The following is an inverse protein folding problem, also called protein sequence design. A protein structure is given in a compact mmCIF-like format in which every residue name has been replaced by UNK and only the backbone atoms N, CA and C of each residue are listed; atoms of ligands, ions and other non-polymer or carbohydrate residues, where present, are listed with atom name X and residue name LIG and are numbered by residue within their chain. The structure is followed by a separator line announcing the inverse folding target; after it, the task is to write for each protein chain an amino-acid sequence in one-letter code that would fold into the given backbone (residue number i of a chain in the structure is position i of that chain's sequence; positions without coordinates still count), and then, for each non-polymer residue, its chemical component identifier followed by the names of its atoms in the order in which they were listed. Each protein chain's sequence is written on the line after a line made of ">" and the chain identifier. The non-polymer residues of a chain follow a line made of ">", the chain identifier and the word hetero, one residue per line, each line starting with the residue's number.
data_IF_434046567476
#
_entry.id   IF_434046567476
#
_cell.length_a   1.000
_cell.length_b   1.000
_cell.length_c   1.000
_cell.angle_alpha   90.00
_cell.angle_beta   90.00
_cell.angle_gamma   90.00
#
_symmetry.space_group_name_H-M   'P 1'
#
loop_
_entity.id
_entity.type
_entity.pdbx_description
1 polymer ?
#
# COMPACT_ATOMS: atom_id res chain seq x y z
N UNK A 1 -7.81 -7.71 12.43
CA UNK A 1 -6.50 -8.52 13.29
C UNK A 1 -6.35 -7.13 14.19
N UNK A 2 -4.91 -7.41 14.81
CA UNK A 2 -4.64 -6.73 15.78
C UNK A 2 -2.76 -6.40 15.45
N UNK A 3 -2.07 -5.36 16.22
CA UNK A 3 -0.99 -5.02 15.86
C UNK A 3 -0.92 -4.35 17.08
N UNK A 4 0.10 -4.50 18.38
CA UNK A 4 0.63 -4.01 19.72
C UNK A 4 2.00 -3.38 19.30
N UNK A 5 2.39 -3.29 20.56
CA UNK A 5 4.08 -3.07 20.35
C UNK A 5 4.23 -2.38 21.91
N UNK A 6 5.70 -2.11 22.64
CA UNK A 6 5.91 -1.46 23.64
C UNK A 6 5.95 0.08 23.27
N UNK A 7 5.78 0.44 22.26
CA UNK A 7 6.29 1.60 21.90
C UNK A 7 4.92 2.51 22.01
N UNK A 8 4.40 3.48 22.82
CA UNK A 8 2.67 4.01 22.79
C UNK A 8 2.50 5.04 21.56
N UNK A 9 3.19 5.64 20.96
CA UNK A 9 3.15 6.39 20.14
C UNK A 9 2.77 5.53 18.93
N UNK A 10 3.24 4.43 18.78
CA UNK A 10 2.70 3.87 17.55
C UNK A 10 1.65 2.89 18.22
N UNK A 11 1.43 2.55 19.12
CA UNK A 11 -0.14 2.15 19.58
C UNK A 11 -0.84 3.01 19.03
N UNK A 12 -0.81 4.15 19.96
CA UNK A 12 -1.79 5.56 18.74
C UNK A 12 -2.37 5.51 17.85
N UNK A 13 -0.94 5.32 16.87
CA UNK A 13 -1.18 5.67 14.88
C UNK A 13 -1.99 4.47 14.79
N UNK A 14 -1.63 2.76 15.44
CA UNK A 14 -2.53 2.23 14.90
C UNK A 14 -3.80 1.86 15.39
N UNK A 15 -4.19 2.68 16.69
CA UNK A 15 -5.83 3.19 17.16
C UNK A 15 -6.55 4.52 16.26
N UNK A 16 -5.62 4.98 15.67
CA UNK A 16 -5.83 6.32 14.94
C UNK A 16 -6.30 5.83 13.27
N UNK A 17 -5.11 4.82 12.75
CA UNK A 17 -5.94 3.69 11.85
C UNK A 17 -6.81 3.44 11.92
N UNK A 18 -7.33 2.35 12.96
CA UNK A 18 -8.36 1.50 13.22
C UNK A 18 -10.21 2.38 13.25
N UNK A 19 -10.02 3.95 13.94
CA UNK A 19 -11.09 4.55 14.35
C UNK A 19 -11.18 5.06 12.66
N UNK A 20 -10.17 5.78 12.16
CA UNK A 20 -10.30 6.33 10.94
C UNK A 20 -11.22 5.42 9.75
N UNK A 21 -10.73 4.04 9.77
CA UNK A 21 -11.37 3.23 9.32
C UNK A 21 -13.08 2.77 9.50
N UNK A 22 -13.35 2.53 10.70
CA UNK A 22 -14.35 2.25 11.21
C UNK A 22 -15.58 3.87 11.07
N UNK A 23 -14.97 4.66 11.59
CA UNK A 23 -16.18 5.94 11.13
C UNK A 23 -16.33 5.95 9.41
N UNK A 24 -15.40 5.41 8.51
CA UNK A 24 -15.85 6.09 7.14
C UNK A 24 -16.08 4.81 6.42
N UNK A 25 -15.94 3.54 7.15
CA UNK A 25 -16.44 2.35 6.21
C UNK A 25 -17.94 1.92 6.84
N UNK A 26 -18.53 2.87 6.61
CA UNK A 26 -20.49 2.58 7.37
C UNK A 26 -20.97 1.57 5.86
N UNK A 27 -21.12 2.33 4.71
CA UNK A 27 -21.86 1.81 3.92
C UNK A 27 -21.00 1.58 2.45
N UNK A 28 -20.37 2.59 2.31
CA UNK A 28 -19.28 2.87 1.17
C UNK A 28 -17.81 3.59 1.91
N UNK A 29 -16.95 3.44 1.44
CA UNK A 29 -15.22 3.95 1.94
C UNK A 29 -15.57 5.19 1.51
N UNK A 30 -16.30 6.03 2.88
CA UNK A 30 -16.25 7.50 2.41
C UNK A 30 -14.89 7.66 2.91
N UNK A 31 -14.41 9.47 1.79
CA UNK A 31 -13.24 10.21 2.61
C UNK A 31 -13.32 10.65 3.87
N UNK A 32 -13.98 10.91 4.49
CA UNK A 32 -14.38 12.04 5.37
C UNK A 32 -15.91 11.62 6.35
N UNK A 33 -16.08 11.59 7.15
CA UNK A 33 -17.37 11.19 7.84
C UNK A 33 -17.98 12.78 8.38
N UNK A 34 -17.38 13.79 8.51
CA UNK A 34 -18.10 14.92 9.40
C UNK A 34 -18.32 16.11 8.29
N UNK A 35 -17.83 16.64 7.22
CA UNK A 35 -18.32 17.32 5.86
C UNK A 35 -19.46 17.14 4.77
N UNK A 36 -20.04 17.93 4.13
CA UNK A 36 -21.08 17.79 3.45
C UNK A 36 -20.52 17.17 2.26
N UNK A 37 -18.81 16.29 1.93
CA UNK A 37 -18.82 15.73 1.11
C UNK A 37 -19.05 14.40 0.99
N UNK A 38 -17.93 13.03 2.26
CA UNK A 38 -18.51 12.27 2.48
C UNK A 38 -19.07 10.96 1.51
N UNK A 39 -17.74 11.22 0.14
CA UNK A 39 -18.10 10.63 -0.70
C UNK A 39 -17.31 9.40 -0.77
N UNK A 40 -17.74 8.22 -1.73
CA UNK A 40 -16.83 7.34 -2.32
C UNK A 40 -15.25 7.66 -2.68
N UNK A 41 -14.51 7.82 -2.41
CA UNK A 41 -13.82 8.40 -3.14
C UNK A 41 -12.49 6.94 -3.74
N UNK A 42 -12.52 6.97 -4.64
CA UNK A 42 -11.69 5.57 -4.76
C UNK A 42 -10.59 5.61 -5.35
N UNK A 43 -9.65 6.61 -5.22
CA UNK A 43 -7.85 6.53 -4.74
C UNK A 43 -7.75 6.44 -3.07
N UNK A 44 -8.31 6.90 -2.54
CA UNK A 44 -8.44 6.92 -1.16
C UNK A 44 -8.63 5.20 -0.71
N UNK A 45 -10.39 4.87 -0.95
CA UNK A 45 -10.28 3.53 -0.74
C UNK A 45 -9.32 2.11 -1.35
N UNK A 46 -8.71 2.70 -2.83
CA UNK A 46 -7.45 2.09 -3.25
C UNK A 46 -6.06 1.88 -3.06
N UNK A 47 -5.71 3.01 -2.18
CA UNK A 47 -5.03 3.29 -1.35
C UNK A 47 -4.93 2.72 -0.20
N UNK A 48 -5.46 2.61 0.41
CA UNK A 48 -5.76 2.08 1.87
C UNK A 48 -6.28 0.55 2.23
N UNK A 49 -7.00 0.08 1.24
CA UNK A 49 -7.58 -1.17 0.87
C UNK A 49 -6.73 -2.60 1.72
N UNK A 50 -5.01 -2.42 0.98
CA UNK A 50 -4.04 -3.55 1.81
C UNK A 50 -4.46 -3.23 3.31
N UNK A 51 -3.83 -2.29 3.73
CA UNK A 51 -4.45 -1.74 5.33
C UNK A 51 -5.43 -2.43 5.79
N UNK A 52 -7.04 -2.00 5.10
CA UNK A 52 -8.52 -2.40 5.72
C UNK A 52 -8.53 -4.14 5.64
N UNK A 53 -8.42 -4.09 4.54
CA UNK A 53 -8.71 -6.00 4.95
C UNK A 53 -7.51 -6.43 5.94
N UNK A 54 -6.31 -6.33 6.84
CA UNK A 54 -5.73 -6.32 7.60
C UNK A 54 -6.25 -6.30 9.05
N UNK A 55 -6.61 -4.95 9.05
CA UNK A 55 -7.77 -4.51 10.15
C UNK A 55 -8.67 -5.05 10.46
N UNK A 56 -10.01 -5.13 9.56
CA UNK A 56 -11.03 -6.10 9.61
C UNK A 56 -11.24 -6.61 8.54
N UNK A 57 -12.16 -7.63 8.64
CA UNK A 57 -13.16 -8.09 7.48
C UNK A 57 -13.64 -7.54 6.72
N UNK A 58 -13.62 -7.50 5.15
CA UNK A 58 -13.82 -6.30 4.65
C UNK A 58 -14.55 -6.69 3.48
N UNK A 59 -14.05 -8.07 3.25
CA UNK A 59 -14.69 -8.47 2.03
C UNK A 59 -16.17 -8.69 1.64
N UNK A 60 -17.25 -8.62 2.37
CA UNK A 60 -18.90 -8.47 2.30
C UNK A 60 -18.72 -7.08 1.62
N UNK A 61 -18.04 -6.34 2.31
CA UNK A 61 -18.66 -4.74 2.17
C UNK A 61 -17.73 -4.25 1.19
N UNK A 62 -16.46 -4.55 1.09
CA UNK A 62 -15.89 -4.17 -0.76
C UNK A 62 -16.51 -5.22 -1.48
N UNK A 63 -17.07 -6.03 -1.73
CA UNK A 63 -17.55 -6.57 -3.00
C UNK A 63 -19.17 -6.13 -3.35
N UNK A 64 -19.74 -5.86 -2.11
CA UNK A 64 -20.78 -4.88 -2.31
C UNK A 64 -20.66 -3.18 -3.41
N UNK A 65 -19.96 -2.95 -3.19
CA UNK A 65 -19.35 -1.34 -3.49
C UNK A 65 -18.80 -1.50 -4.79
N UNK A 66 -18.21 -2.80 -5.29
CA UNK A 66 -17.44 -3.23 -6.33
C UNK A 66 -18.66 -3.23 -7.63
N UNK A 67 -19.90 -3.90 -6.86
CA UNK A 67 -20.76 -3.73 -7.98
C UNK A 67 -21.10 -2.61 -8.37
N UNK A 68 -21.17 -1.78 -8.16
CA UNK A 68 -21.31 -0.07 -8.52
C UNK A 68 -20.88 0.51 -9.91
N UNK A 69 -19.44 -0.45 -9.74
CA UNK A 69 -18.32 0.20 -10.57
C UNK A 69 -18.66 -0.30 -12.06
N UNK A 70 -19.03 -1.14 -12.36
CA UNK A 70 -19.21 -1.46 -13.61
C UNK A 70 -20.18 -0.71 -14.34
N UNK A 71 -21.57 -0.46 -13.60
CA UNK A 71 -22.90 0.55 -13.97
C UNK A 71 -22.31 1.75 -14.25
N UNK A 72 -21.15 2.60 -13.45
CA UNK A 72 -20.88 3.37 -13.35
C UNK A 72 -19.75 3.72 -14.81
N UNK A 73 -19.26 2.86 -14.74
CA UNK A 73 -17.99 2.79 -16.22
C UNK A 73 -18.98 2.83 -17.47
N UNK A 74 -20.03 1.70 -17.71
CA UNK A 74 -20.19 2.10 -18.77
C UNK A 74 -21.39 3.30 -18.90
N UNK A 75 -21.75 4.08 -18.16
CA UNK A 75 -22.02 4.97 -18.31
C UNK A 75 -21.33 6.42 -18.86
N UNK A 76 -19.95 5.81 -19.22
CA UNK A 76 -18.62 7.07 -18.83
C UNK A 76 -17.79 6.28 -20.06
N UNK A 77 -17.63 5.79 -21.11
CA UNK A 77 -17.13 4.92 -22.46
C UNK A 77 -15.68 4.05 -21.23
N UNK A 78 -16.38 3.45 -20.23
CA UNK A 78 -15.04 2.67 -19.10
C UNK A 78 -14.41 3.39 -18.22
N UNK A 79 -14.44 4.68 -18.59
CA UNK A 79 -14.05 5.42 -17.53
C UNK A 79 -14.50 4.95 -16.06
N UNK A 80 -14.04 4.95 -14.60
CA UNK A 80 -13.94 5.01 -13.74
C UNK A 80 -14.35 6.45 -12.68
N UNK A 81 -15.24 6.89 -12.29
CA UNK A 81 -15.70 8.10 -11.10
C UNK A 81 -14.57 8.04 -10.73
N UNK A 82 -14.43 9.46 -10.32
CA UNK A 82 -13.03 9.67 -8.90
C UNK A 82 -14.27 9.16 -7.56
N UNK A 83 -15.28 9.50 -7.15
CA UNK A 83 -16.03 8.88 -6.23
C UNK A 83 -17.23 7.83 -7.03
N UNK A 84 -17.62 6.65 -5.97
CA UNK A 84 -18.75 5.48 -6.38
C UNK A 84 -19.27 6.04 -5.12
N UNK A 85 -20.82 6.09 -5.45
CA UNK A 85 -21.59 6.55 -6.29
C UNK A 85 -21.15 7.85 -6.87
N UNK A 86 -21.32 7.83 -7.94
CA UNK A 86 -20.76 9.22 -9.05
C UNK A 86 -21.77 10.25 -8.78
N UNK A 87 -21.62 10.96 -7.51
CA UNK A 87 -22.12 12.04 -7.07
C UNK A 87 -22.13 13.45 -7.60
N UNK A 88 -20.98 13.05 -8.29
CA UNK A 88 -20.13 14.41 -9.14
C UNK A 88 -20.39 14.59 -10.20
N UNK A 89 -21.18 13.88 -10.96
CA UNK A 89 -21.95 13.85 -12.04
C UNK A 89 -20.93 14.19 -13.04
N UNK A 90 -19.49 13.68 -12.97
CA UNK A 90 -18.40 14.15 -14.32
C UNK A 90 -17.89 15.44 -14.04
N UNK A 91 -17.89 15.76 -12.64
CA UNK A 91 -17.30 16.81 -11.90
C UNK A 91 -15.68 16.05 -12.02
N UNK A 92 -14.66 17.16 -11.63
CA UNK A 92 -13.32 16.67 -11.53
C UNK A 92 -12.83 16.01 -13.25
N UNK A 93 -13.64 16.20 -14.00
CA UNK A 93 -13.45 15.53 -15.30
C UNK A 93 -13.61 14.14 -15.55
N UNK A 94 -14.52 13.60 -14.10
CA UNK A 94 -15.11 12.44 -14.26
C UNK A 94 -13.72 11.38 -13.97
N UNK A 95 -12.88 11.12 -14.17
CA UNK A 95 -11.85 10.16 -13.67
C UNK A 95 -10.43 10.64 -14.43
N UNK A 96 -9.15 10.24 -13.62
CA UNK A 96 -8.17 10.20 -13.50
C UNK A 96 -7.16 9.36 -13.18
N UNK A 97 -6.03 8.95 -13.35
CA UNK A 97 -5.23 8.03 -12.57
C UNK A 97 -4.88 7.93 -11.51
N UNK A 98 -4.48 6.76 -10.25
CA UNK A 98 -4.58 6.39 -9.57
C UNK A 98 -6.53 6.30 -8.65
N UNK A 99 -7.16 7.14 -9.20
CA UNK A 99 -8.61 7.13 -8.77
C UNK A 99 -9.25 5.61 -9.40
N UNK A 100 -9.11 5.97 -10.99
CA UNK A 100 -9.59 4.79 -11.69
C UNK A 100 -9.08 3.65 -11.63
N UNK A 101 -7.63 3.70 -11.01
CA UNK A 101 -6.94 2.33 -10.77
C UNK A 101 -7.37 1.32 -9.83
N UNK A 102 -8.65 1.77 -8.96
CA UNK A 102 -9.13 1.59 -8.12
C UNK A 102 -10.16 -0.12 -9.02
N UNK A 103 -10.48 0.31 -9.87
CA UNK A 103 -11.36 -0.62 -10.86
C UNK A 103 -10.68 -1.99 -11.02
N UNK A 104 -9.06 -1.98 -10.67
CA UNK A 104 -7.97 -3.51 -10.96
C UNK A 104 -7.54 -3.71 -9.54
N UNK A 105 -6.98 -2.42 -9.19
CA UNK A 105 -6.34 -3.22 -8.03
C UNK A 105 -7.16 -2.91 -6.79
N UNK A 106 -8.26 -2.70 -6.37
CA UNK A 106 -8.89 -3.14 -5.63
C UNK A 106 -9.50 -4.34 -5.22
N UNK A 107 -10.18 -5.53 -6.37
CA UNK A 107 -10.91 -7.02 -6.73
C UNK A 107 -9.63 -7.82 -6.49
N UNK A 108 -7.59 -7.03 -6.97
CA UNK A 108 -6.99 -7.75 -6.84
C UNK A 108 -6.39 -7.98 -5.49
N UNK A 109 -6.68 -6.68 -4.50
CA UNK A 109 -6.26 -6.84 -3.06
C UNK A 109 -7.42 -8.13 -1.97
N UNK A 110 -8.60 -7.46 -2.53
CA UNK A 110 -9.19 -9.02 -2.41
C UNK A 110 -9.10 -9.98 -2.11
N UNK A 111 -8.77 -10.55 -3.53
CA UNK A 111 -8.71 -11.78 -3.93
C UNK A 111 -7.47 -12.22 -3.38
N UNK A 112 -6.06 -11.29 -2.84
CA UNK A 112 -4.44 -11.41 -2.71
C UNK A 112 -5.18 -11.74 -0.95
N UNK A 113 -6.06 -11.16 -0.41
CA UNK A 113 -6.37 -11.44 0.96
C UNK A 113 -7.00 -12.44 1.47
N UNK A 114 -8.32 -12.40 0.82
CA UNK A 114 -8.77 -13.63 0.89
C UNK A 114 -9.01 -14.78 0.22
N UNK A 115 -8.13 -14.98 -1.11
CA UNK A 115 -8.23 -16.00 -2.30
C UNK A 115 -9.73 -16.21 -2.63
N UNK A 116 -10.40 -15.03 -2.76
CA UNK A 116 -11.75 -15.18 -3.26
C UNK A 116 -11.44 -14.73 -4.87
N UNK A 117 -11.45 -16.32 -6.05
CA UNK A 117 -11.40 -15.73 -7.04
C UNK A 117 -12.33 -15.52 -7.91
N UNK A 118 -13.61 -15.65 -7.52
CA UNK A 118 -14.97 -15.14 -7.76
C UNK A 118 -14.63 -13.55 -8.00
N UNK A 119 -14.37 -13.22 -7.06
CA UNK A 119 -14.47 -11.65 -7.02
C UNK A 119 -13.36 -11.22 -8.32
N UNK A 120 -12.29 -11.40 -8.99
CA UNK A 120 -11.66 -11.46 -10.37
C UNK A 120 -12.83 -11.94 -10.98
N UNK A 121 -13.39 -12.89 -11.33
CA UNK A 121 -14.34 -13.37 -12.57
C UNK A 121 -15.64 -11.95 -12.40
N UNK A 122 -15.96 -11.66 -11.39
CA UNK A 122 -17.01 -10.67 -10.98
C UNK A 122 -16.80 -9.33 -11.46
N UNK A 123 -15.39 -8.76 -11.51
CA UNK A 123 -15.08 -7.53 -11.52
C UNK A 123 -14.51 -7.62 -13.26
N UNK A 124 -13.84 -8.62 -13.66
CA UNK A 124 -12.98 -8.71 -15.19
C UNK A 124 -13.31 -7.91 -16.03
N UNK A 125 -14.59 -7.40 -16.34
CA UNK A 125 -15.14 -6.77 -17.04
C UNK A 125 -15.27 -5.10 -16.89
N UNK A 126 -15.08 -4.84 -16.23
CA UNK A 126 -14.69 -3.60 -15.08
C UNK A 126 -13.17 -3.31 -15.16
N UNK A 127 -12.33 -4.60 -14.98
CA UNK A 127 -10.88 -4.38 -15.30
C UNK A 127 -10.67 -3.93 -16.03
N UNK A 128 -10.92 -4.92 -17.33
CA UNK A 128 -10.68 -4.78 -18.69
C UNK A 128 -11.24 -3.07 -18.98
N UNK A 129 -12.60 -2.71 -18.82
CA UNK A 129 -13.19 -1.37 -19.43
C UNK A 129 -12.10 0.03 -18.60
N UNK A 130 -11.77 -0.29 -17.43
CA UNK A 130 -10.45 0.91 -17.14
C UNK A 130 -9.42 0.16 -17.76
N UNK A 131 -8.90 -0.65 -18.16
CA UNK A 131 -7.51 -0.21 -18.31
C UNK A 131 -7.38 0.30 -20.33
N UNK A 132 -8.33 -0.51 -20.53
CA UNK A 132 -8.58 -0.21 -22.43
C UNK A 132 -9.05 1.24 -22.45
N UNK A 133 -10.04 1.83 -21.41
CA UNK A 133 -10.20 3.56 -21.85
C UNK A 133 -8.73 3.85 -21.53
N UNK A 134 -7.81 3.54 -20.70
CA UNK A 134 -6.46 4.42 -20.58
C UNK A 134 -5.57 4.33 -21.70
N UNK A 135 -6.29 2.97 -22.35
CA UNK A 135 -5.42 2.79 -23.42
C UNK A 135 -5.36 3.45 -24.55
N UNK A 136 -6.85 4.35 -24.80
CA UNK A 136 -6.99 5.13 -25.90
C UNK A 136 -7.08 5.90 -25.49
N UNK A 137 -6.32 7.41 -24.37
CA UNK A 137 -6.76 7.85 -24.05
C UNK A 137 -4.66 8.66 -24.12
N UNK A 138 -3.92 8.03 -24.68
CA UNK A 138 -2.67 8.69 -24.48
C UNK A 138 -2.26 9.45 -25.99
N UNK A 139 -1.39 10.14 -26.30
CA UNK A 139 -1.00 10.95 -27.43
C UNK A 139 -0.13 9.93 -27.97
N UNK A 140 0.26 8.83 -27.08
CA UNK A 140 0.76 7.58 -28.01
C UNK A 140 0.72 6.41 -27.53
N UNK A 141 0.83 5.28 -28.02
CA UNK A 141 0.98 4.04 -27.52
C UNK A 141 1.67 3.78 -25.69
N UNK A 142 0.84 3.45 -25.05
CA UNK A 142 1.86 2.91 -23.98
C UNK A 142 1.87 4.31 -22.43
N UNK A 143 1.58 5.99 -23.36
CA UNK A 143 1.08 6.67 -21.83
C UNK A 143 -0.41 7.05 -22.12
N UNK A 144 -0.97 7.48 -20.49
CA UNK A 144 -1.98 7.96 -19.82
C UNK A 144 -1.63 9.85 -19.66
N UNK A 145 -1.26 10.59 -20.90
CA UNK A 145 -0.98 11.83 -20.37
C UNK A 145 -1.86 12.66 -21.30
N UNK A 146 -3.03 12.30 -21.41
CA UNK A 146 -4.27 13.45 -21.77
C UNK A 146 -5.62 13.86 -20.81
N UNK A 147 -6.11 14.82 -20.48
CA UNK A 147 -7.14 14.99 -19.64
C UNK A 147 -6.59 15.71 -18.24
N UNK A 148 -7.28 15.87 -17.52
CA UNK A 148 -6.81 16.52 -15.75
C UNK A 148 -6.83 15.34 -15.26
N UNK A 149 -5.26 15.30 -14.67
CA UNK A 149 -4.47 14.22 -13.76
C UNK A 149 -5.00 15.18 -11.96
N UNK A 150 -4.75 14.34 -11.32
CA UNK A 150 -4.70 14.75 -9.87
C UNK A 150 -2.99 14.42 -9.34
N UNK A 151 -2.62 13.22 -10.02
CA UNK A 151 -1.26 13.11 -9.91
C UNK A 151 -1.11 12.74 -8.26
N UNK A 152 0.08 12.90 -7.69
CA UNK A 152 0.56 12.65 -6.09
C UNK A 152 -0.38 14.01 -5.42
N UNK A 153 -2.06 13.65 -4.76
CA UNK A 153 -2.53 14.59 -4.07
C UNK A 153 -1.99 15.03 -2.44
N UNK A 154 -2.11 16.13 -2.40
CA UNK A 154 -1.20 16.46 -1.05
C UNK A 154 0.30 16.30 -1.04
N UNK A 155 0.88 15.81 -1.59
CA UNK A 155 2.10 15.62 -1.51
C UNK A 155 2.84 17.63 -0.84
N UNK A 156 3.93 17.73 -0.19
CA UNK A 156 4.54 18.87 0.26
C UNK A 156 5.73 19.33 -0.57
N UNK A 157 5.63 18.71 -1.72
CA UNK A 157 7.29 19.18 -2.46
C UNK A 157 6.53 20.22 -3.06
N UNK A 158 6.01 20.98 -3.09
CA UNK A 158 5.34 22.10 -4.03
C UNK A 158 5.14 23.20 -2.68
N UNK A 159 4.65 24.75 -3.42
CA UNK A 159 4.14 25.72 -2.64
C UNK A 159 2.94 25.37 -1.94
N UNK A 160 3.09 26.23 -0.65
CA UNK A 160 1.98 26.08 0.68
C UNK A 160 0.79 26.15 -0.73
N UNK A 161 -0.60 26.05 0.26
CA UNK A 161 -1.36 25.91 -0.85
C UNK A 161 -1.74 24.85 -1.53
N UNK A 162 -0.89 24.66 -2.40
CA UNK A 162 -0.76 23.26 -3.28
C UNK A 162 -1.78 21.94 -3.13
N UNK A 163 -2.85 21.55 -3.69
CA UNK A 163 -3.61 19.74 -3.35
C UNK A 163 -2.59 19.29 -4.55
N UNK A 164 -1.85 19.55 -5.14
CA UNK A 164 -1.01 19.21 -6.27
C UNK A 164 0.72 18.64 -5.74
N UNK A 165 1.04 17.26 -6.03
CA UNK A 165 2.55 17.55 -5.99
C UNK A 165 2.94 17.81 -6.79
N UNK A 166 4.23 18.26 -6.79
CA UNK A 166 5.57 18.66 -7.39
C UNK A 166 5.76 17.39 -8.83
N UNK A 167 5.61 15.89 -8.61
CA UNK A 167 5.82 14.85 -9.54
C UNK A 167 5.10 15.45 -10.51
N UNK A 168 5.39 15.29 -11.74
CA UNK A 168 4.88 15.17 -12.77
C UNK A 168 3.70 13.94 -12.85
N UNK A 169 2.43 15.06 -13.04
CA UNK A 169 0.26 14.03 -13.05
C UNK A 169 0.82 13.46 -13.78
N UNK A 170 1.01 13.19 -15.18
CA UNK A 170 0.97 12.26 -16.36
C UNK A 170 1.90 11.07 -15.75
N UNK A 171 3.41 10.93 -15.26
CA UNK A 171 4.02 10.53 -15.41
C UNK A 171 3.39 9.33 -13.71
N UNK A 172 2.62 10.24 -12.94
CA UNK A 172 1.62 9.54 -11.81
C UNK A 172 0.29 8.32 -12.57
N UNK A 173 -0.24 8.81 -13.23
CA UNK A 173 -1.12 8.26 -14.05
C UNK A 173 -0.27 7.36 -15.36
N UNK A 174 1.10 7.19 -15.89
CA UNK A 174 1.24 6.54 -16.52
C UNK A 174 1.53 4.96 -15.56
N UNK A 175 2.28 5.59 -14.85
CA UNK A 175 3.15 4.64 -13.60
C UNK A 175 1.80 3.70 -12.90
N UNK A 176 0.79 4.10 -12.95
CA UNK A 176 -0.70 3.59 -12.07
C UNK A 176 -1.05 2.78 -13.39
N UNK A 177 -0.78 3.04 -14.78
CA UNK A 177 -1.61 2.30 -16.01
C UNK A 177 -0.47 1.01 -16.65
N UNK A 178 0.38 1.35 -16.01
CA UNK A 178 1.75 0.25 -15.82
C UNK A 178 0.99 -0.61 -15.13
N UNK A 179 0.90 -0.74 -13.89
CA UNK A 179 0.82 -1.57 -12.67
C UNK A 179 -0.85 -2.42 -12.75
N UNK A 180 -1.59 -1.45 -13.08
CA UNK A 180 -3.03 -2.04 -13.35
C UNK A 180 -2.76 -2.78 -14.82
N UNK A 181 -2.30 -2.29 -15.57
CA UNK A 181 -2.57 -3.26 -16.69
C UNK A 181 -1.58 -5.11 -16.04
N UNK A 182 -0.51 -4.67 -15.30
CA UNK A 182 0.42 -5.91 -15.08
C UNK A 182 -0.36 -6.44 -14.37
N UNK A 183 -1.56 -6.16 -13.55
CA UNK A 183 -2.68 -6.64 -12.68
C UNK A 183 -3.21 -7.22 -13.64
N UNK A 184 -4.09 -6.87 -14.59
CA UNK A 184 -5.22 -7.41 -15.28
C UNK A 184 -4.63 -8.24 -16.23
N UNK A 185 -3.23 -8.47 -15.98
CA UNK A 185 -2.26 -9.78 -17.42
C UNK A 185 -2.82 -10.85 -16.24
N UNK A 186 -2.18 -10.61 -14.88
CA UNK A 186 -2.13 -11.59 -14.25
C UNK A 186 -3.28 -12.52 -13.77
N UNK A 187 -4.58 -11.12 -13.66
CA UNK A 187 -5.64 -12.04 -13.43
C UNK A 187 -6.27 -12.31 -15.27
N UNK A 188 -6.14 -12.02 -15.52
CA UNK A 188 -6.39 -13.12 -17.19
C UNK A 188 -5.75 -14.00 -17.25
N UNK A 189 -4.64 -14.65 -16.58
CA UNK A 189 -3.73 -15.45 -16.60
C UNK A 189 -4.42 -16.21 -15.52
N UNK A 190 -4.92 -16.23 -14.36
CA UNK A 190 -5.52 -16.82 -13.13
C UNK A 190 -7.38 -17.63 -13.82
N UNK A 191 -7.59 -16.90 -14.83
CA UNK A 191 -9.26 -16.81 -15.09
C UNK A 191 -9.01 -17.53 -16.12
N UNK A 192 -7.76 -17.96 -17.05
CA UNK A 192 -7.67 -19.18 -18.22
C UNK A 192 -7.90 -18.56 -19.45
N UNK A 193 -7.79 -17.06 -19.31
CA UNK A 193 -8.41 -15.85 -20.37
C UNK A 193 -7.19 -15.61 -21.17
N UNK A 194 -6.56 -16.32 -22.02
CA UNK A 194 -4.68 -16.57 -22.60
C UNK A 194 -4.95 -15.64 -23.45
N UNK A 195 -5.55 -15.44 -24.33
CA UNK A 195 -5.36 -14.50 -25.13
C UNK A 195 -5.46 -12.78 -24.47
N UNK A 196 -5.96 -12.58 -23.49
CA UNK A 196 -6.18 -11.46 -22.97
C UNK A 196 -5.40 -11.39 -22.22
N UNK A 197 -4.33 -12.50 -21.44
CA UNK A 197 -2.82 -12.03 -20.93
C UNK A 197 -2.05 -11.66 -21.63
N UNK A 198 -1.95 -12.36 -22.82
CA UNK A 198 -0.70 -12.12 -23.87
C UNK A 198 -1.04 -10.30 -24.49
N UNK A 199 -2.56 -10.23 -24.57
CA UNK A 199 -2.60 -9.15 -25.15
C UNK A 199 -1.89 -7.74 -23.90
N UNK A 200 -2.33 -7.95 -22.62
CA UNK A 200 -1.74 -7.18 -21.46
C UNK A 200 -0.66 -7.08 -21.34
N UNK A 201 0.27 -8.08 -21.64
CA UNK A 201 1.97 -7.99 -21.17
C UNK A 201 2.60 -7.99 -22.17
N UNK A 202 2.31 -7.57 -23.63
CA UNK A 202 2.12 -7.01 -24.84
C UNK A 202 2.12 -5.49 -24.37
N UNK A 203 0.78 -5.25 -23.96
CA UNK A 203 0.68 -3.56 -23.71
C UNK A 203 1.14 -3.25 -22.56
N UNK A 204 1.40 -4.17 -21.57
CA UNK A 204 2.30 -3.94 -20.38
C UNK A 204 3.93 -3.35 -20.98
N UNK A 205 4.56 -4.18 -21.20
CA UNK A 205 5.69 -4.32 -21.79
C UNK A 205 5.63 -2.66 -22.73
N UNK A 206 4.99 -2.49 -23.61
CA UNK A 206 4.75 -1.17 -24.27
C UNK A 206 4.82 0.40 -23.62
N UNK A 207 3.65 0.20 -22.59
CA UNK A 207 3.36 1.11 -21.28
C UNK A 207 5.38 1.14 -20.68
N UNK A 208 5.65 -0.11 -20.32
CA UNK A 208 7.55 0.75 -19.69
C UNK A 208 8.37 1.46 -20.58
N UNK A 209 7.92 0.52 -21.84
CA UNK A 209 8.91 0.99 -22.85
C UNK A 209 8.74 2.98 -23.22
N UNK A 210 7.31 3.01 -23.47
CA UNK A 210 7.13 4.47 -23.49
C UNK A 210 7.37 5.31 -21.99
N UNK A 211 6.91 4.73 -21.09
CA UNK A 211 7.01 5.55 -20.03
C UNK A 211 8.82 5.97 -19.11
N UNK A 212 10.03 4.91 -19.74
CA UNK A 212 11.00 5.45 -19.22
C UNK A 212 11.82 5.86 -20.41
N UNK A 213 11.71 6.58 -21.70
CA UNK A 213 11.12 6.74 -22.91
C UNK A 213 11.40 8.31 -22.37
N UNK A 214 9.74 8.47 -21.80
CA UNK A 214 8.83 9.88 -21.73
C UNK A 214 9.78 10.50 -20.66
N UNK A 215 10.07 9.79 -19.24
CA UNK A 215 9.37 10.27 -18.33
C UNK A 215 11.28 9.80 -17.43
N UNK A 216 12.15 9.22 -17.90
CA UNK A 216 13.37 8.75 -17.51
C UNK A 216 14.46 9.41 -17.90
N UNK A 217 15.42 10.08 -17.47
CA UNK A 217 16.94 10.12 -18.18
C UNK A 217 17.59 9.01 -17.32
N UNK A 218 18.26 8.21 -18.01
CA UNK A 218 18.88 6.82 -17.80
C UNK A 218 17.78 6.47 -16.69
N UNK A 219 18.08 6.14 -15.60
CA UNK A 219 16.95 5.41 -14.41
C UNK A 219 16.57 6.54 -13.80
N UNK A 220 17.02 8.26 -13.96
CA UNK A 220 16.39 8.78 -12.68
C UNK A 220 15.09 9.52 -13.68
N UNK A 221 14.08 9.77 -12.59
CA UNK A 221 12.84 10.89 -13.32
C UNK A 221 13.34 12.19 -13.46
N UNK A 222 13.49 12.58 -14.40
CA UNK A 222 13.15 14.33 -15.05
C UNK A 222 12.83 15.31 -14.39
N UNK A 223 11.42 14.94 -13.35
CA UNK A 223 10.88 15.54 -12.50
C UNK A 223 11.44 15.12 -11.02
N UNK A 224 12.81 14.69 -10.21
CA UNK A 224 13.23 14.35 -9.35
C UNK A 224 12.47 14.47 -8.36
N UNK A 225 11.46 13.44 -7.68
CA UNK A 225 11.27 13.84 -6.40
C UNK A 225 10.92 12.12 -5.58
N UNK A 226 10.63 12.49 -4.22
CA UNK A 226 9.98 11.01 -3.84
C UNK A 226 9.60 10.36 -4.49
N UNK A 227 8.12 10.82 -4.45
CA UNK A 227 6.98 10.21 -4.71
C UNK A 227 7.07 9.20 -6.13
N UNK A 228 8.49 10.33 -7.17
CA UNK A 228 8.67 9.79 -8.52
C UNK A 228 9.44 8.24 -8.52
N UNK A 229 10.38 8.33 -7.52
CA UNK A 229 11.07 7.24 -7.20
C UNK A 229 10.42 6.18 -6.37
N UNK A 230 9.53 6.31 -5.33
CA UNK A 230 8.88 5.46 -4.82
C UNK A 230 7.85 4.93 -6.23
N UNK A 231 7.33 5.60 -6.90
CA UNK A 231 6.25 4.56 -7.73
C UNK A 231 7.57 4.30 -8.85
N UNK A 232 8.56 4.29 -9.34
CA UNK A 232 9.81 3.55 -10.09
C UNK A 232 9.66 2.24 -9.81
N UNK A 233 9.59 2.38 -8.07
CA UNK A 233 10.03 0.65 -7.43
C UNK A 233 8.58 0.21 -7.00
N UNK A 234 7.57 0.74 -6.93
CA UNK A 234 6.47 0.01 -6.82
C UNK A 234 5.83 -0.43 -8.13
N UNK A 235 5.79 0.22 -8.80
CA UNK A 235 5.11 0.16 -10.44
C UNK A 235 6.29 -1.01 -11.01
N UNK A 236 7.35 -1.35 -10.53
CA UNK A 236 8.34 -1.65 -11.65
C UNK A 236 8.61 -1.54 -12.67
N UNK A 237 8.26 -0.23 -12.88
CA UNK A 237 9.55 0.69 -13.84
C UNK A 237 10.66 0.97 -14.35
N UNK A 238 11.24 0.14 -13.45
CA UNK A 238 12.96 0.04 -13.36
C UNK A 238 13.22 -1.62 -13.52
N UNK A 239 14.41 -2.13 -13.58
CA UNK A 239 15.13 -3.19 -13.81
C UNK A 239 15.58 -3.54 -12.89
N UNK A 240 15.80 -4.82 -12.32
CA UNK A 240 15.49 -5.38 -10.70
C UNK A 240 16.87 -5.06 -10.15
N UNK A 241 18.26 -4.82 -11.47
CA UNK A 241 19.21 -4.93 -10.99
C UNK A 241 19.67 -3.24 -10.72
N UNK A 242 18.76 -1.96 -11.08
CA UNK A 242 18.38 -0.66 -10.91
C UNK A 242 17.59 -0.24 -9.47
N UNK A 243 16.67 -1.35 -9.05
CA UNK A 243 16.43 -0.80 -7.86
C UNK A 243 16.97 -0.64 -6.64
N UNK A 244 17.55 -1.37 -6.28
CA UNK A 244 18.88 -0.81 -5.21
C UNK A 244 19.37 0.72 -5.43
N UNK A 245 19.72 0.93 -6.71
CA UNK A 245 20.21 2.54 -6.45
C UNK A 245 19.27 3.76 -6.57
N UNK A 246 18.05 2.92 -7.09
CA UNK A 246 16.52 3.82 -6.94
C UNK A 246 16.22 4.06 -5.60
N UNK A 247 16.51 3.36 -4.55
CA UNK A 247 16.16 2.92 -3.95
C UNK A 247 16.73 3.80 -2.61
N UNK A 248 18.42 3.55 -3.12
CA UNK A 248 19.53 4.48 -1.95
C UNK A 248 19.13 5.94 -2.47
N UNK A 249 19.10 6.43 -3.82
CA UNK A 249 18.70 8.03 -4.15
C UNK A 249 17.54 7.72 -3.42
N UNK A 250 16.03 7.50 -3.14
CA UNK A 250 14.88 7.77 -2.77
C UNK A 250 15.23 8.67 -1.06
N UNK A 251 16.42 7.02 -0.47
CA UNK A 251 16.63 7.25 1.30
C UNK A 251 17.69 8.72 0.91
N UNK A 252 18.29 9.53 -0.07
CA UNK A 252 19.45 10.61 -0.41
C UNK A 252 18.27 11.73 -0.20
N UNK A 253 17.22 11.48 -1.17
CA UNK A 253 16.21 12.39 -1.20
C UNK A 253 15.81 13.03 0.23
N UNK A 254 15.08 11.83 0.91
CA UNK A 254 14.57 11.96 2.44
C UNK A 254 15.42 12.46 3.08
N UNK A 255 16.97 12.24 3.58
CA UNK A 255 18.05 12.52 4.08
C UNK A 255 17.86 14.47 3.88
N UNK A 256 17.58 14.35 2.70
CA UNK A 256 18.12 15.78 1.37
C UNK A 256 17.11 16.74 2.47
N UNK A 257 15.82 16.32 2.81
CA UNK A 257 14.81 16.99 3.07
C UNK A 257 14.56 17.03 4.89
N UNK A 258 15.80 16.55 5.36
CA UNK A 258 15.75 16.73 7.10
C UNK A 258 15.51 15.39 7.89
N UNK A 259 15.12 14.50 6.53
CA UNK A 259 14.88 13.01 7.31
C UNK A 259 13.33 12.99 6.99
N UNK A 260 12.54 13.82 6.72
CA UNK A 260 11.24 13.91 6.28
C UNK A 260 10.58 13.48 4.55
N UNK A 261 9.03 12.66 5.13
CA UNK A 261 8.25 12.59 3.85
C UNK A 261 7.83 14.01 3.24
N UNK A 262 7.78 13.76 1.86
CA UNK A 262 6.72 15.40 1.11
C UNK A 262 6.03 14.04 -0.07
N UNK A 263 5.51 13.15 0.29
CA UNK A 263 4.85 12.42 -0.44
C UNK A 263 3.31 12.46 0.00
N UNK A 264 2.41 12.58 -0.94
CA UNK A 264 0.99 12.68 -0.97
C UNK A 264 0.31 11.26 -1.03
N UNK A 265 -1.09 10.82 -1.26
CA UNK A 265 -1.55 9.82 -1.67
C UNK A 265 -1.50 8.42 -2.48
N UNK A 266 -0.45 8.79 -3.40
CA UNK A 266 0.16 8.43 -4.49
C UNK A 266 1.22 7.75 -4.03
N UNK A 267 2.38 8.92 -3.55
CA UNK A 267 3.52 7.82 -2.69
C UNK A 267 3.71 7.45 -1.22
N UNK A 268 3.29 8.28 -0.43
CA UNK A 268 3.13 7.97 1.19
C UNK A 268 2.82 6.39 1.21
N UNK A 269 1.91 5.69 0.59
CA UNK A 269 1.44 4.12 0.63
C UNK A 269 2.21 3.43 0.46
N UNK A 270 3.60 3.58 -0.42
CA UNK A 270 4.13 2.40 -0.67
C UNK A 270 5.82 2.85 -0.33
N UNK A 271 5.99 4.00 0.14
CA UNK A 271 7.07 4.85 0.61
C UNK A 271 8.47 3.95 1.61
N UNK A 272 7.66 3.47 3.02
CA UNK A 272 7.99 2.64 3.71
C UNK A 272 8.17 1.50 2.92
N UNK A 273 7.32 0.50 2.29
CA UNK A 273 7.68 -1.13 1.65
C UNK A 273 8.56 -0.60 1.01
N UNK A 274 8.56 0.15 -0.23
CA UNK A 274 9.93 0.12 -0.94
C UNK A 274 11.10 0.41 -0.81
N UNK A 275 11.24 0.87 0.43
CA UNK A 275 12.22 1.35 0.92
C UNK A 275 12.93 -0.23 1.74
N UNK A 276 12.01 -0.48 2.40
CA UNK A 276 12.23 -1.78 3.14
C UNK A 276 12.78 -3.14 2.32
N UNK A 277 12.30 -3.07 1.21
CA UNK A 277 12.10 -4.28 0.23
C UNK A 277 12.94 -4.23 -0.53
N UNK A 278 13.93 -3.02 -0.65
CA UNK A 278 15.45 -2.66 -1.77
C UNK A 278 16.53 -2.19 -0.51
N UNK A 279 16.51 -2.19 0.74
CA UNK A 279 17.90 -2.91 1.84
C UNK A 279 17.75 -1.20 2.45
N UNK A 280 16.86 -0.49 2.09
CA UNK A 280 16.78 0.81 3.37
C UNK A 280 15.90 0.81 4.18
N UNK A 281 15.65 -0.20 4.71
CA UNK A 281 15.15 -0.41 6.00
C UNK A 281 14.96 0.81 6.97
N UNK A 282 16.44 1.19 7.43
CA UNK A 282 16.74 2.14 8.69
C UNK A 282 16.16 3.35 7.91
N UNK A 283 16.18 3.87 6.56
CA UNK A 283 15.52 5.14 6.54
C UNK A 283 13.81 4.89 6.88
N UNK A 284 13.16 3.66 6.43
CA UNK A 284 11.98 3.51 6.68
C UNK A 284 11.37 3.62 7.87
N UNK A 285 12.02 3.01 8.82
CA UNK A 285 12.26 3.34 10.40
C UNK A 285 12.15 4.51 10.88
N UNK A 286 13.13 4.88 10.57
CA UNK A 286 13.54 6.80 10.78
C UNK A 286 12.63 7.54 10.28
N UNK A 287 11.49 7.28 9.24
CA UNK A 287 10.40 8.13 8.47
C UNK A 287 8.93 7.90 9.80
N UNK A 288 8.98 6.65 10.30
CA UNK A 288 7.93 6.18 11.11
C UNK A 288 8.40 6.90 12.38
N UNK A 289 9.54 6.88 13.09
CA UNK A 289 9.47 7.23 14.01
C UNK A 289 10.07 9.10 14.24
N UNK A 290 9.60 9.49 12.98
CA UNK A 290 9.79 10.85 13.09
C UNK A 290 8.53 11.59 13.92
N UNK A 291 9.19 12.30 14.97
CA UNK A 291 8.14 12.99 16.03
C UNK A 291 7.72 14.29 15.45
N UNK A 292 8.73 15.00 14.64
CA UNK A 292 8.37 16.57 14.18
C UNK A 292 7.65 16.41 12.80
N UNK A 293 7.39 17.74 12.11
CA UNK A 293 6.18 17.71 11.22
C UNK A 293 7.50 17.85 9.70
N UNK A 294 6.61 17.09 8.63
CA UNK A 294 5.75 16.11 8.32
C UNK A 294 5.97 14.98 8.91
N UNK A 295 5.20 14.19 9.80
CA UNK A 295 5.56 12.63 10.14
C UNK A 295 3.90 12.03 10.69
N UNK A 296 3.84 10.91 10.63
CA UNK A 296 2.76 9.96 11.13
C UNK A 296 2.71 10.38 12.93
N UNK A 297 4.10 10.68 13.25
CA UNK A 297 3.70 10.70 14.98
C UNK A 297 3.54 12.03 15.11
N UNK A 298 4.04 13.19 14.08
CA UNK A 298 3.40 14.65 14.24
C UNK A 298 2.11 14.73 14.68
N UNK A 299 1.09 14.05 14.17
CA UNK A 299 -0.64 13.74 14.04
C UNK A 299 -0.73 13.17 15.42
N UNK A 300 0.08 12.29 16.54
CA UNK A 300 -0.16 11.48 17.06
C UNK A 300 0.21 12.69 18.61
N UNK A 301 1.35 13.09 18.24
CA UNK A 301 2.18 14.40 19.05
C UNK A 301 1.25 15.76 19.23
N UNK A 302 -0.07 15.64 18.45
CA UNK A 302 -0.67 16.59 18.59
C UNK A 302 -2.18 16.61 19.19
N UNK A 303 -2.24 14.90 19.35
CA UNK A 303 -3.09 14.38 20.09
C UNK A 303 -4.53 13.98 19.07
N UNK A 304 -4.10 13.56 17.87
CA UNK A 304 -4.78 12.88 17.12
C UNK A 304 -5.06 11.53 17.57
N UNK A 305 -6.71 11.12 17.51
CA UNK A 305 -7.31 9.63 17.79
C UNK A 305 -7.90 9.25 16.64
N UNK A 306 -7.44 9.88 15.24
CA UNK A 306 -8.17 9.02 13.98
C UNK A 306 -7.08 9.91 13.00
N UNK A 307 -6.57 9.48 11.89
CA UNK A 307 -5.70 9.69 10.96
C UNK A 307 -6.72 11.14 9.98
N UNK A 308 -5.54 11.97 9.86
CA UNK A 308 -5.35 12.94 9.22
C UNK A 308 -5.53 13.30 7.43
N UNK A 309 -6.35 14.14 6.96
CA UNK A 309 -5.95 14.71 5.49
C UNK A 309 -5.05 14.74 5.30
N UNK A 310 -4.44 16.16 6.11
CA UNK A 310 -3.24 16.64 5.08
C UNK A 310 -2.32 16.19 6.71
N UNK A 311 -1.18 16.32 6.02
CA UNK A 311 -0.46 16.42 7.21
C UNK A 311 -0.03 17.09 8.26
N UNK A 312 -0.35 18.73 7.53
CA UNK A 312 -0.98 19.36 8.77
C UNK A 312 -2.01 20.23 8.53
N UNK A 313 -2.94 19.03 8.93
CA UNK A 313 -4.65 19.35 9.10
C UNK A 313 -4.38 20.49 10.56
N UNK A 314 -3.42 20.53 11.45
CA UNK A 314 -3.78 21.01 12.55
C UNK A 314 -1.57 21.73 12.20
N UNK A 315 -0.96 22.86 12.04
CA UNK A 315 -0.20 23.68 11.66
C UNK A 315 0.93 23.36 12.83
N UNK A 316 2.20 23.69 12.93
CA UNK A 316 3.01 23.88 14.32
C UNK A 316 2.48 25.09 14.68
N UNK A 317 2.11 25.92 13.92
CA UNK A 317 1.67 27.17 14.91
C UNK A 317 0.01 26.85 15.23
N UNK A 318 -0.37 25.97 15.44
CA UNK A 318 -1.82 26.00 15.63
C UNK A 318 -2.59 26.54 14.90
N UNK A 319 -2.51 27.14 13.78
CA UNK A 319 -3.33 27.30 12.32
C UNK A 319 -3.49 25.91 12.18
N UNK A 320 -4.91 26.03 11.37
CA UNK A 320 -5.57 24.73 10.43
C UNK A 320 -5.06 25.12 8.95
N UNK A 321 -4.92 23.72 8.30
CA UNK A 321 -4.52 23.77 6.71
C UNK A 321 -5.66 24.73 6.12
N UNK A 322 -6.95 24.62 6.29
CA UNK A 322 -7.82 25.14 5.21
C UNK A 322 -9.00 25.17 5.81
N UNK A 323 -9.75 26.27 5.83
CA UNK A 323 -11.21 26.60 6.64
C UNK A 323 -12.17 25.23 5.94
N UNK A 324 -11.73 24.76 4.45
CA UNK A 324 -13.06 24.48 3.73
C UNK A 324 -12.43 22.65 3.23
N UNK A 325 -11.29 22.73 3.40
CA UNK A 325 -11.13 21.27 2.76
C UNK A 325 -9.78 21.21 3.90
N UNK A 326 -10.32 20.10 4.79
CA UNK A 326 -9.78 20.23 5.76
C UNK A 326 -10.66 18.67 7.07
N UNK A 327 -9.85 17.56 6.81
CA UNK A 327 -10.66 16.62 8.31
C UNK A 327 -9.06 16.30 9.07
N UNK A 328 -9.73 16.11 10.05
CA UNK A 328 -9.13 15.72 11.35
C UNK A 328 -9.64 13.81 11.36
N UNK A 329 -10.42 12.98 10.47
CA UNK A 329 -10.54 11.81 10.42
C UNK A 329 -10.78 11.36 8.77
N UNK A 330 -9.49 10.93 7.84
CA UNK A 330 -9.32 10.67 6.57
C UNK A 330 -8.55 10.06 6.81
N UNK A 331 -9.19 8.97 6.34
CA UNK A 331 -8.28 6.91 6.06
C UNK A 331 -7.08 7.14 5.32
N UNK A 332 -6.73 7.91 4.25
CA UNK A 332 -5.97 7.47 3.02
C UNK A 332 -4.20 7.20 3.88
N UNK A 333 -3.71 8.15 4.49
CA UNK A 333 -2.42 8.28 5.13
C UNK A 333 -1.90 7.17 6.34
N UNK A 334 -3.52 6.35 6.50
CA UNK A 334 -3.26 5.10 7.23
C UNK A 334 -2.68 4.05 6.77
N UNK A 335 -2.94 4.25 5.42
CA UNK A 335 -1.89 3.57 4.73
C UNK A 335 -1.07 2.57 5.07
N UNK A 336 -0.10 3.17 6.10
CA UNK A 336 1.15 2.79 6.71
C UNK A 336 0.75 1.10 7.42
N UNK A 337 0.00 0.91 7.55
CA UNK A 337 -0.83 0.02 8.30
C UNK A 337 -0.78 -1.31 7.80
N UNK A 338 -0.71 -1.46 6.56
CA UNK A 338 0.10 -2.69 5.73
C UNK A 338 1.25 -2.48 5.82
N UNK A 339 2.57 -2.05 6.04
CA UNK A 339 3.75 -1.89 6.26
C UNK A 339 4.03 -2.56 7.70
N UNK A 340 3.39 -1.83 8.15
CA UNK A 340 3.45 -2.59 10.07
C UNK A 340 3.17 -3.87 10.24
N UNK A 341 1.86 -4.63 9.37
CA UNK A 341 1.46 -6.23 9.54
C UNK A 341 2.60 -6.74 8.70
N UNK A 342 3.02 -6.82 7.35
CA UNK A 342 3.67 -7.09 6.46
C UNK A 342 5.11 -6.99 6.89
N UNK A 343 5.77 -5.98 7.06
CA UNK A 343 6.84 -5.97 7.56
C UNK A 343 7.88 -5.33 8.40
N UNK A 344 7.04 -5.03 9.35
CA UNK A 344 7.44 -5.05 10.45
C UNK A 344 7.19 -5.77 11.26
N UNK A 345 5.62 -6.72 11.22
CA UNK A 345 5.31 -8.23 12.35
C UNK A 345 5.50 -8.86 10.88
N UNK A 346 6.06 -8.84 9.81
CA UNK A 346 6.60 -9.75 8.82
C UNK A 346 5.31 -10.91 8.35
N UNK A 347 4.00 -10.41 8.08
CA UNK A 347 2.91 -11.40 7.84
C UNK A 347 2.85 -10.85 6.06
N UNK A 348 2.97 -12.20 5.79
CA UNK A 348 2.99 -11.80 4.18
C UNK A 348 2.19 -13.29 3.60
N UNK A 349 1.09 -13.01 2.74
CA UNK A 349 0.71 -13.60 1.79
C UNK A 349 1.29 -13.95 0.77
N UNK A 350 2.26 -15.24 0.51
CA UNK A 350 2.66 -15.98 -0.11
C UNK A 350 1.50 -16.56 -1.52
N UNK A 351 0.70 -17.55 -1.07
CA UNK A 351 -0.44 -17.60 -1.88
C UNK A 351 -1.82 -16.81 -1.35
N UNK A 352 -2.24 -16.47 -1.93
CA UNK A 352 -3.83 -15.69 -2.05
C UNK A 352 -4.70 -16.32 -0.65
N UNK A 353 -4.98 -15.40 -0.36
CA UNK A 353 -6.06 -16.29 1.54
C UNK A 353 -5.13 -17.02 2.52
N UNK A 354 -3.56 -16.30 2.83
CA UNK A 354 -2.89 -16.86 3.37
C UNK A 354 -2.42 -18.48 3.36
N UNK A 355 -3.01 -19.13 2.26
CA UNK A 355 -2.76 -20.95 2.27
C UNK A 355 -1.16 -21.15 2.40
N UNK A 356 -0.78 -20.33 2.34
CA UNK A 356 1.04 -20.33 2.19
C UNK A 356 1.27 -18.74 2.60
N UNK A 357 1.91 -18.55 3.36
CA UNK A 357 2.71 -17.96 4.22
C UNK A 357 3.89 -17.54 4.29
N UNK A 358 4.40 -16.48 4.49
CA UNK A 358 5.44 -16.09 4.84
C UNK A 358 5.61 -15.39 6.11
N UNK A 359 6.52 -15.68 6.99
CA UNK A 359 7.01 -14.96 8.17
C UNK A 359 8.17 -14.35 8.85
N UNK A 360 8.13 -12.96 8.05
CA UNK A 360 9.86 -12.95 7.90
C UNK A 360 9.87 -11.22 8.59
N UNK A 361 9.86 -10.40 9.69
CA UNK A 361 10.25 -9.68 10.69
C UNK A 361 11.14 -8.74 10.58
N UNK A 362 11.06 -7.77 9.96
CA UNK A 362 12.55 -6.45 10.13
C UNK A 362 12.20 -5.84 11.23
N UNK A 363 13.04 -6.40 12.55
CA UNK A 363 13.22 -5.74 13.74
C UNK A 363 13.53 -4.75 13.79
N UNK A 364 13.28 -3.43 14.38
CA UNK A 364 13.67 -2.47 14.91
C UNK A 364 13.72 -2.10 16.60
N UNK A 365 15.00 -1.58 17.35
CA UNK A 365 14.86 -1.92 18.60
C UNK A 365 13.52 -0.79 19.44
N UNK A 366 13.47 0.23 18.93
CA UNK A 366 12.47 1.22 18.81
C UNK A 366 11.15 0.83 19.11
N UNK A 367 10.77 -0.33 18.69
CA UNK A 367 9.59 -1.21 19.05
C UNK A 367 9.57 -1.87 20.34
N UNK A 368 10.53 -2.71 20.97
CA UNK A 368 11.00 -3.37 21.95
C UNK A 368 10.40 -4.79 21.68
N UNK A 369 9.13 -5.17 21.73
CA UNK A 369 7.90 -6.08 21.74
C UNK A 369 7.53 -5.24 19.99
N UNK A 370 6.94 -6.55 19.29
CA UNK A 370 5.57 -6.39 18.24
C UNK A 370 4.70 -8.07 18.76
N UNK A 371 3.97 -7.35 18.77
CA UNK A 371 2.76 -8.62 18.18
C UNK A 371 1.69 -8.54 17.25
N UNK A 372 1.50 -9.19 15.88
CA UNK A 372 0.61 -8.92 15.33
C UNK A 372 -0.20 -9.98 15.18
N UNK A 373 -1.75 -9.93 14.57
CA UNK A 373 -2.62 -11.09 14.30
C UNK A 373 -3.11 -10.68 13.28
N UNK A 374 -3.58 -11.63 12.09
CA UNK A 374 -4.35 -11.54 11.09
C UNK A 374 -5.08 -12.60 11.27
N UNK A 375 -6.52 -12.31 10.88
CA UNK A 375 -7.65 -13.52 11.08
C UNK A 375 -7.71 -13.45 9.67
N UNK A 376 -6.92 -14.64 9.08
CA UNK A 376 -7.19 -15.68 7.88
C UNK A 376 -8.38 -16.54 7.65
N UNK A 377 -8.92 -16.44 6.29
CA UNK A 377 -9.90 -17.70 6.03
C UNK A 377 -9.57 -18.79 7.11
N UNK A 378 -8.34 -19.85 7.41
CA UNK A 378 -7.78 -20.61 7.79
C UNK A 378 -7.96 -20.61 9.35
N UNK A 379 -8.17 -19.36 10.14
CA UNK A 379 -7.77 -19.41 11.76
C UNK A 379 -6.85 -18.19 11.73
N UNK A 380 -6.15 -17.69 13.01
CA UNK A 380 -5.59 -16.88 12.96
C UNK A 380 -3.87 -17.23 12.74
N UNK A 381 -3.14 -16.12 12.14
CA UNK A 381 -1.59 -16.20 11.55
C UNK A 381 -1.05 -15.11 12.85
N UNK A 382 -0.48 -15.59 13.23
CA UNK A 382 0.04 -14.30 14.72
C UNK A 382 1.97 -14.42 14.20
N UNK A 383 2.61 -13.11 14.61
CA UNK A 383 4.03 -12.86 15.11
C UNK A 383 3.68 -11.95 15.64
N UNK A 384 4.78 -12.75 16.79
CA UNK A 384 4.99 -12.18 18.17
C UNK A 384 6.38 -12.34 18.11
N UNK A 385 7.06 -10.91 18.41
CA UNK A 385 8.52 -10.69 18.83
C UNK A 385 9.18 -10.25 19.81
N UNK A 386 10.16 -10.22 20.02
CA UNK A 386 10.91 -9.35 21.05
C UNK A 386 12.29 -8.68 20.55
N UNK A 387 12.61 -7.60 20.68
CA UNK A 387 14.01 -7.53 20.20
C UNK A 387 14.65 -6.65 21.80
N UNK A 388 15.21 -7.89 22.91
CA UNK A 388 15.79 -7.08 23.94
C UNK A 388 17.37 -7.01 24.13
N UNK A 389 18.02 -6.29 24.57
CA UNK A 389 20.09 -6.81 24.14
C UNK A 389 20.63 -7.33 23.40
N UNK A 390 19.85 -7.27 22.43
CA UNK A 390 20.27 -7.58 20.97
C UNK A 390 20.22 -9.29 20.86
N UNK A 391 18.94 -9.84 21.81
CA UNK A 391 18.44 -10.85 21.37
C UNK A 391 17.03 -10.68 20.95
N UNK A 392 16.80 -11.57 19.57
CA UNK A 392 15.62 -11.47 19.26
C UNK A 392 15.08 -12.81 19.28
N UNK A 393 13.64 -12.59 19.30
CA UNK A 393 12.65 -14.24 20.27
C UNK A 393 11.57 -13.67 19.34
N UNK A 394 11.12 -14.87 18.69
CA UNK A 394 10.16 -15.03 17.57
C UNK A 394 9.19 -16.28 17.97
N UNK A 395 8.20 -16.24 18.17
CA UNK A 395 7.24 -16.64 18.32
C UNK A 395 5.79 -16.59 17.43
N UNK A 396 5.37 -17.76 16.46
CA UNK A 396 4.43 -17.81 15.77
C UNK A 396 3.64 -18.49 15.45
N UNK A 397 1.97 -18.28 15.51
CA UNK A 397 0.84 -19.07 15.00
C UNK A 397 0.85 -19.37 13.89
N UNK A 398 0.54 -20.64 13.39
CA UNK A 398 -0.02 -20.90 11.93
C UNK A 398 -0.69 -21.50 12.28
N UNK A 399 -1.91 -21.25 11.19
CA UNK A 399 -3.49 -21.63 11.31
C UNK A 399 -3.51 -23.56 10.61
N UNK A 400 -4.42 -24.11 10.88
CA UNK A 400 -4.57 -25.56 10.83
C UNK A 400 -4.12 -25.29 9.13
N UNK A 401 -4.42 -26.04 8.25
CA UNK A 401 -4.12 -26.71 6.69
C UNK A 401 -3.61 -25.54 6.07
N UNK A 402 -2.58 -24.50 6.67
CA UNK A 402 -2.01 -23.93 5.94
C UNK A 402 -0.28 -24.33 6.18
N UNK A 403 0.39 -23.65 5.51
CA UNK A 403 1.98 -23.74 6.01
C UNK A 403 2.49 -22.55 5.84
N UNK A 404 3.77 -22.10 6.15
CA UNK A 404 4.44 -20.55 6.40
C UNK A 404 5.86 -20.84 6.36
N UNK A 405 6.90 -20.48 5.37
CA UNK A 405 7.98 -20.27 5.62
C UNK A 405 8.41 -19.32 6.85
N UNK A 406 8.95 -19.25 7.90
CA UNK A 406 9.78 -18.55 8.55
C UNK A 406 10.91 -18.03 8.65
N UNK A 407 11.60 -16.83 8.13
CA UNK A 407 12.78 -16.32 7.92
C UNK A 407 12.70 -15.40 8.80
N UNK A 408 14.01 -15.53 9.64
CA UNK A 408 14.74 -14.72 10.97
C UNK A 408 15.07 -14.22 10.03
N UNK A 409 15.73 -12.71 10.95
CA UNK A 409 16.60 -11.57 10.64
C UNK A 409 17.91 -12.22 10.56
N UNK A 410 18.82 -12.03 9.94
CA UNK A 410 20.13 -12.31 9.78
C UNK A 410 21.42 -11.20 10.84
N UNK A 411 22.15 -11.69 12.01
CA UNK A 411 22.83 -11.27 12.39
C UNK A 411 23.91 -12.18 12.06
N UNK A 412 25.21 -12.02 11.69
CA UNK A 412 26.44 -12.81 11.68
C UNK A 412 26.98 -13.25 13.13
N UNK A 413 26.78 -14.36 12.81
CA UNK A 413 27.75 -15.32 14.20
C UNK A 413 26.74 -15.47 15.22
N UNK A 414 25.32 -15.08 15.07
CA UNK A 414 24.12 -15.51 16.16
C UNK A 414 23.62 -17.09 16.02
N UNK A 415 24.11 -17.47 17.34
CA UNK A 415 23.36 -19.17 17.50
C UNK A 415 21.55 -19.14 17.45
N UNK A 416 21.21 -19.98 16.74
CA UNK A 416 20.06 -19.85 16.73
C UNK A 416 19.20 -21.14 17.41
N UNK A 417 18.50 -20.86 18.47
CA UNK A 417 17.41 -22.00 18.82
C UNK A 417 15.99 -21.48 18.51
N UNK A 418 15.47 -23.03 18.19
CA UNK A 418 14.25 -23.40 17.84
C UNK A 418 13.63 -24.32 18.53
N UNK A 419 12.41 -23.87 19.41
CA UNK A 419 11.40 -24.78 19.92
C UNK A 419 10.28 -24.76 19.64
N UNK A 420 9.75 -26.33 18.81
CA UNK A 420 8.52 -26.17 18.48
C UNK A 420 8.04 -26.55 19.57
N UNK A 421 6.74 -26.63 20.04
CA UNK A 421 5.77 -26.97 21.15
C UNK A 421 4.55 -27.85 20.33
N UNK A 422 4.48 -27.78 19.26
CA UNK A 422 3.39 -29.12 18.43
C UNK A 422 3.47 -28.54 16.58
N UNK A 423 4.53 -29.51 16.08
CA UNK A 423 5.18 -29.02 14.79
C UNK A 423 4.94 -30.68 14.50
N UNK A 424 3.73 -31.19 13.68
CA UNK A 424 3.96 -32.52 12.54
C UNK A 424 5.41 -32.62 11.67
N UNK A 425 5.87 -31.02 11.34
CA UNK A 425 7.33 -31.05 10.61
C UNK A 425 7.64 -30.05 10.36
N UNK A 426 8.95 -30.16 11.02
CA UNK A 426 9.90 -28.89 10.79
C UNK A 426 11.02 -28.87 10.11
N UNK A 427 11.11 -28.47 8.62
CA UNK A 427 12.30 -28.85 7.80
C UNK A 427 13.11 -27.28 7.89
N UNK A 428 14.26 -27.18 8.29
CA UNK A 428 14.83 -26.31 8.27
C UNK A 428 16.44 -26.08 7.31
N UNK A 429 16.39 -24.86 6.74
CA UNK A 429 17.22 -25.12 5.25
C UNK A 429 18.65 -24.39 5.47
N UNK A 430 18.63 -24.04 6.84
CA UNK A 430 20.49 -23.32 6.71
C UNK A 430 21.18 -24.17 8.28
N UNK A 431 22.62 -24.13 8.09
CA UNK A 431 23.66 -25.33 8.19
C UNK A 431 24.11 -25.28 9.40
N UNK A 432 23.84 -24.26 10.48
CA UNK A 432 23.92 -23.98 11.56
C UNK A 432 23.05 -24.05 12.88
N UNK A 433 21.94 -24.87 12.47
CA UNK A 433 21.11 -25.19 13.30
C UNK A 433 21.58 -26.00 14.67
N UNK A 434 21.59 -25.63 15.90
CA UNK A 434 21.26 -26.59 16.82
C UNK A 434 19.99 -27.10 17.42
N UNK A 435 19.29 -28.18 17.18
CA UNK A 435 18.11 -28.69 17.48
C UNK A 435 18.14 -29.31 19.28
N UNK A 436 16.90 -28.62 20.38
CA UNK A 436 17.27 -29.16 21.44
C UNK A 436 15.25 -29.35 21.20
N UNK A 437 14.95 -30.70 20.91
CA UNK A 437 13.26 -30.57 21.63
C UNK A 437 13.31 -31.19 22.93
N UNK A 438 12.83 -30.54 23.91
CA UNK A 438 12.08 -30.58 24.87
C UNK A 438 11.01 -31.35 25.17
N UNK A 439 11.24 -32.80 25.38
CA UNK A 439 10.13 -33.79 25.86
C UNK A 439 9.33 -33.03 26.56
N UNK A 440 8.19 -33.58 27.02
CA UNK A 440 6.89 -33.03 27.67
C UNK A 440 6.73 -33.31 28.83
#
# INVERSE_FOLDING_TARGET
>A
GTFTTDNAAINQLQSNILWGQRDNFVEIPTDCPQRDERAGWTADAQVFMPTANLNYDTQHFVKRWLRDFLPAQQAQDGALPVVIPDILRGGFNGTTGVWGDAAVLIPWYIYRTYGDIQVLRDQYTSMQAWVNYVRRRGTEEGLYNTGAQLGDWLALDTPAGSYHGGTDQNFVATAFFAWSTAVLAKTAWLLGKVADAHDYEQLHTSIVAAFRRTYLAGVTPKKDTQTANVLLLQCQLVEKGERPAVAQHLADLIQKNGGHLDTGFAGAPYLCPVLSANGQAKAAYDLLFQESYPSWLYEVQQGATTMWEHWDSLKPDGSFWSSDMNSFNHYAYGSIGQWLYETVAGLHAQRPGYQRSVIAPQPDARFGHVQAEINTVFGPLVSDWYLRDGQFTLTVTIPANTTAQVVLPHGAGQEMMVQAATAQSAQFTDGTLRRRTVDS
#
